data_IF_472002955862
#
_entry.id   IF_472002955862
#
_cell.length_a   1.000
_cell.length_b   1.000
_cell.length_c   1.000
_cell.angle_alpha   90.00
_cell.angle_beta   90.00
_cell.angle_gamma   90.00
#
_symmetry.space_group_name_H-M   'P 1'
#
loop_
_entity.id
_entity.type
_entity.pdbx_description
1 polymer ?
#
# COMPACT_ATOMS: atom_id res chain seq x y z
N UNK A 1 -37.14 29.43 33.57
CA UNK A 1 -37.64 30.76 34.05
C UNK A 1 -39.48 29.97 33.51
N UNK A 2 -40.44 30.10 34.65
CA UNK A 2 -41.98 29.75 34.51
C UNK A 2 -42.21 28.08 34.97
N UNK A 3 -42.00 28.28 36.13
CA UNK A 3 -43.01 27.16 37.17
C UNK A 3 -44.37 27.34 37.48
N UNK A 4 -44.92 26.49 37.46
CA UNK A 4 -46.13 26.50 38.13
C UNK A 4 -47.23 27.08 38.47
N UNK A 5 -47.86 28.98 38.62
CA UNK A 5 -48.27 29.75 39.62
C UNK A 5 -48.86 28.87 40.12
N UNK A 6 -48.87 28.69 41.82
CA UNK A 6 -50.16 28.68 43.02
C UNK A 6 -50.84 29.70 42.56
N UNK A 7 -52.50 29.11 42.62
CA UNK A 7 -53.29 30.09 42.55
C UNK A 7 -53.74 31.07 43.59
N UNK A 8 -53.74 32.31 43.87
CA UNK A 8 -54.14 33.70 44.84
C UNK A 8 -54.63 32.92 46.13
N UNK A 9 -54.42 32.99 46.97
CA UNK A 9 -55.08 32.96 48.56
C UNK A 9 -55.63 34.06 48.66
N UNK A 10 -57.02 34.30 48.72
CA UNK A 10 -57.45 35.41 49.12
C UNK A 10 -58.90 35.63 48.86
N UNK A 11 -59.59 35.08 50.21
CA UNK A 11 -60.99 35.40 50.46
C UNK A 11 -61.13 37.06 50.47
N UNK A 12 -62.07 37.94 49.80
CA UNK A 12 -62.57 39.40 50.55
C UNK A 12 -63.38 39.18 51.45
N UNK A 13 -63.03 39.87 52.54
CA UNK A 13 -64.51 39.85 53.27
C UNK A 13 -64.90 41.09 52.58
N UNK A 14 -66.03 40.21 52.55
CA UNK A 14 -67.76 41.19 51.88
C UNK A 14 -68.68 40.83 53.06
N UNK A 15 -68.86 42.20 53.91
CA UNK A 15 -69.53 42.56 54.77
C UNK A 15 -71.03 42.18 53.58
N UNK A 16 -72.53 42.27 54.47
CA UNK A 16 -73.91 41.77 53.84
C UNK A 16 -74.15 42.88 52.93
N UNK A 17 -74.95 42.68 51.53
CA UNK A 17 -75.70 43.01 50.77
C UNK A 17 -74.90 44.11 49.36
N UNK A 18 -75.71 43.24 48.36
CA UNK A 18 -75.64 42.93 46.66
C UNK A 18 -74.83 42.15 46.23
N UNK A 19 -76.02 41.18 45.42
CA UNK A 19 -75.45 39.91 44.64
C UNK A 19 -75.63 39.93 43.18
N UNK A 20 -75.00 40.82 42.95
CA UNK A 20 -75.34 40.92 41.07
C UNK A 20 -73.76 41.34 40.34
N UNK A 21 -72.73 41.30 40.77
CA UNK A 21 -71.28 41.77 40.54
C UNK A 21 -70.36 40.62 40.58
N UNK A 22 -70.43 39.68 40.88
CA UNK A 22 -69.28 38.25 41.35
C UNK A 22 -68.52 37.57 40.35
N UNK A 23 -69.20 37.93 39.14
CA UNK A 23 -68.69 36.94 37.83
C UNK A 23 -67.97 37.98 36.48
N UNK A 24 -68.36 39.16 36.82
CA UNK A 24 -67.09 40.31 36.01
C UNK A 24 -65.66 40.03 36.19
N UNK A 25 -65.08 39.36 36.70
CA UNK A 25 -63.61 39.48 36.89
C UNK A 25 -63.36 37.84 36.33
N UNK A 26 -64.16 36.80 35.95
CA UNK A 26 -63.47 35.95 35.43
C UNK A 26 -63.17 35.21 34.06
N UNK A 27 -62.01 35.95 33.46
CA UNK A 27 -61.54 35.55 32.02
C UNK A 27 -61.62 34.40 31.61
N UNK A 28 -61.80 33.54 30.86
CA UNK A 28 -62.55 32.62 30.68
C UNK A 28 -60.65 32.40 29.23
N UNK A 29 -59.38 31.84 30.24
CA UNK A 29 -58.49 31.88 28.83
C UNK A 29 -58.15 30.01 28.89
N UNK A 30 -57.11 29.72 27.52
CA UNK A 30 -56.53 28.73 27.49
C UNK A 30 -56.33 27.88 28.31
N UNK A 31 -55.66 28.72 29.51
CA UNK A 31 -54.86 27.98 30.56
C UNK A 31 -56.00 27.68 31.87
N UNK A 32 -57.18 28.36 31.70
CA UNK A 32 -58.12 28.09 32.65
C UNK A 32 -59.36 26.61 32.52
N UNK A 33 -59.11 26.34 30.79
CA UNK A 33 -60.17 25.43 30.08
C UNK A 33 -59.06 23.96 30.40
N UNK A 34 -57.40 24.39 30.10
CA UNK A 34 -56.51 23.19 30.24
C UNK A 34 -56.41 23.18 31.57
N UNK A 35 -56.91 23.52 32.87
CA UNK A 35 -56.58 23.57 34.33
C UNK A 35 -58.06 22.71 35.15
N UNK A 36 -59.49 22.99 34.45
CA UNK A 36 -59.99 22.26 34.47
C UNK A 36 -60.50 20.59 34.54
N UNK A 37 -60.17 20.30 35.79
CA UNK A 37 -60.14 18.69 36.27
C UNK A 37 -61.70 17.81 35.92
N UNK A 38 -62.31 18.25 35.81
CA UNK A 38 -63.89 18.27 35.60
C UNK A 38 -64.27 18.35 34.01
N UNK A 39 -64.75 17.13 33.67
CA UNK A 39 -65.17 16.99 32.01
C UNK A 39 -67.02 16.38 32.20
N UNK A 40 -67.43 17.43 31.93
CA UNK A 40 -69.12 17.04 31.60
C UNK A 40 -69.60 16.21 30.26
N UNK A 41 -70.58 14.97 30.94
CA UNK A 41 -70.66 14.33 30.20
C UNK A 41 -71.99 14.54 29.20
N UNK A 42 -71.77 14.02 27.56
CA UNK A 42 -72.58 14.71 26.31
C UNK A 42 -73.99 13.94 26.71
N UNK A 43 -75.15 15.07 26.16
CA UNK A 43 -76.50 14.53 26.21
C UNK A 43 -77.02 13.36 26.07
N UNK A 44 -75.87 12.57 25.06
CA UNK A 44 -76.72 11.10 24.80
C UNK A 44 -76.43 10.09 26.37
N UNK A 45 -74.82 10.65 26.72
CA UNK A 45 -74.32 9.66 27.77
C UNK A 45 -75.67 10.08 29.12
N UNK A 46 -75.92 11.28 29.12
CA UNK A 46 -77.50 11.41 30.47
C UNK A 46 -78.76 10.89 30.10
N UNK A 47 -78.61 10.03 29.27
CA UNK A 47 -80.14 9.55 29.19
C UNK A 47 -80.01 8.04 30.03
N UNK A 48 -78.91 7.41 29.86
CA UNK A 48 -78.73 6.26 29.60
C UNK A 48 -78.69 5.97 31.93
N UNK A 49 -78.06 6.85 32.04
CA UNK A 49 -77.93 6.50 34.03
C UNK A 49 -78.02 7.71 34.78
N UNK A 50 -78.95 7.61 35.91
CA UNK A 50 -79.08 8.82 36.57
C UNK A 50 -78.21 8.69 37.81
N UNK A 51 -77.12 9.41 37.09
CA UNK A 51 -75.46 9.76 38.17
C UNK A 51 -75.07 10.91 37.83
N UNK A 52 -74.22 11.66 38.97
CA UNK A 52 -73.85 13.26 38.68
C UNK A 52 -73.38 13.82 37.13
N UNK A 53 -73.31 14.67 36.93
CA UNK A 53 -72.92 15.40 35.56
C UNK A 53 -71.84 15.40 35.76
N UNK A 54 -70.69 14.81 35.99
CA UNK A 54 -69.03 15.08 35.76
C UNK A 54 -68.14 13.87 36.34
N UNK A 55 -67.04 14.12 35.70
CA UNK A 55 -66.39 12.93 35.47
C UNK A 55 -64.59 13.35 35.51
N UNK A 56 -64.00 12.74 36.36
CA UNK A 56 -62.38 13.45 36.26
C UNK A 56 -61.81 12.53 35.19
N UNK A 57 -60.48 13.30 34.60
CA UNK A 57 -59.67 12.51 33.85
C UNK A 57 -58.92 11.85 33.69
N UNK A 58 -58.48 11.08 33.57
CA UNK A 58 -57.54 10.03 33.87
C UNK A 58 -56.10 10.51 32.88
N UNK A 59 -54.80 11.02 33.83
CA UNK A 59 -53.57 11.07 33.48
C UNK A 59 -52.51 10.07 32.67
N UNK A 60 -52.57 10.31 31.44
CA UNK A 60 -52.09 9.46 30.62
C UNK A 60 -50.63 8.15 31.43
N UNK A 61 -51.42 6.75 31.33
CA UNK A 61 -50.43 5.72 31.24
C UNK A 61 -49.76 4.82 30.04
N UNK A 62 -49.75 5.68 29.42
CA UNK A 62 -49.20 5.07 27.83
C UNK A 62 -47.62 5.73 27.37
N UNK A 63 -47.48 6.67 27.80
CA UNK A 63 -46.27 7.34 27.33
C UNK A 63 -44.85 6.59 27.70
N UNK A 64 -45.05 5.46 28.89
CA UNK A 64 -43.85 5.05 29.85
C UNK A 64 -43.63 3.57 29.03
N UNK A 65 -44.75 2.82 28.44
CA UNK A 65 -44.87 1.96 27.46
C UNK A 65 -44.36 2.06 25.84
N UNK A 66 -44.72 3.03 25.38
CA UNK A 66 -43.76 3.84 24.35
C UNK A 66 -42.30 3.91 24.55
N UNK A 67 -42.00 4.55 25.50
CA UNK A 67 -40.59 5.18 26.06
C UNK A 67 -39.83 3.54 25.83
N UNK A 68 -40.36 2.74 26.85
CA UNK A 68 -39.42 1.37 26.61
C UNK A 68 -39.43 0.61 25.42
N UNK A 69 -40.57 0.68 24.95
CA UNK A 69 -40.34 0.24 23.15
C UNK A 69 -39.49 0.66 22.36
N UNK A 70 -39.26 2.28 22.41
CA UNK A 70 -38.45 2.58 21.46
C UNK A 70 -36.79 2.32 21.71
N UNK A 71 -36.79 2.26 23.92
CA UNK A 71 -35.57 2.01 24.18
C UNK A 71 -34.70 1.07 24.18
N UNK A 72 -36.09 -0.54 23.90
CA UNK A 72 -35.53 -1.49 23.16
C UNK A 72 -35.15 -1.84 21.81
N UNK A 73 -36.35 -0.99 20.91
CA UNK A 73 -35.56 -0.73 19.45
C UNK A 73 -34.00 -0.21 19.15
N UNK A 74 -33.77 0.96 19.99
CA UNK A 74 -32.47 1.22 19.59
C UNK A 74 -31.38 0.60 20.72
N UNK A 75 -31.58 -0.63 21.42
CA UNK A 75 -30.80 -1.13 21.92
C UNK A 75 -30.41 -2.39 20.60
N UNK A 76 -31.39 -3.17 20.31
CA UNK A 76 -31.35 -4.11 19.50
C UNK A 76 -30.77 -3.55 18.44
N UNK A 77 -30.63 -2.50 17.39
CA UNK A 77 -30.29 -1.50 16.00
C UNK A 77 -28.81 -0.96 16.52
N UNK A 78 -28.36 -0.83 17.62
CA UNK A 78 -27.39 -0.78 18.13
C UNK A 78 -26.43 -2.46 18.64
N UNK A 79 -26.79 -3.10 18.93
CA UNK A 79 -26.67 -4.34 19.47
C UNK A 79 -26.34 -4.84 17.78
N UNK A 80 -27.54 -4.66 16.64
CA UNK A 80 -26.76 -5.43 15.63
C UNK A 80 -25.77 -4.81 14.93
N UNK A 81 -25.88 -3.25 14.88
CA UNK A 81 -24.68 -2.76 14.03
C UNK A 81 -23.35 -2.91 14.87
N UNK A 82 -23.44 -3.07 16.14
CA UNK A 82 -21.84 -4.03 16.86
C UNK A 82 -21.59 -5.25 16.96
N UNK A 83 -22.78 -6.06 16.73
CA UNK A 83 -22.68 -7.59 16.16
C UNK A 83 -21.76 -7.58 14.31
N UNK A 84 -22.47 -6.70 14.07
CA UNK A 84 -21.94 -6.85 12.22
C UNK A 84 -20.81 -6.20 12.34
N UNK A 85 -20.81 -5.18 12.78
CA UNK A 85 -19.10 -4.17 12.86
C UNK A 85 -18.26 -5.20 13.68
N UNK A 86 -18.31 -6.28 14.62
CA UNK A 86 -17.63 -6.97 15.03
C UNK A 86 -17.29 -8.28 14.15
N UNK A 87 -18.61 -8.52 13.57
CA UNK A 87 -18.30 -10.04 12.54
C UNK A 87 -18.34 -9.70 11.11
N UNK A 88 -17.53 -9.23 10.85
CA UNK A 88 -17.24 -8.75 9.29
C UNK A 88 -17.73 -10.48 8.39
N UNK A 89 -18.86 -10.30 7.97
CA UNK A 89 -19.15 -11.82 7.43
C UNK A 89 -18.62 -12.49 6.02
N UNK A 90 -17.56 -11.65 5.47
CA UNK A 90 -16.57 -11.61 4.36
C UNK A 90 -15.02 -11.79 4.71
N UNK A 91 -14.46 -11.97 6.13
CA UNK A 91 -13.33 -11.88 6.66
C UNK A 91 -13.61 -13.72 6.99
N UNK A 92 -12.89 -14.74 5.72
CA UNK A 92 -12.55 -15.61 6.33
C UNK A 92 -11.43 -15.22 6.54
N UNK A 93 -10.65 -14.86 7.01
CA UNK A 93 -9.29 -14.66 8.54
C UNK A 93 -9.01 -15.97 8.05
N UNK A 94 -8.13 -16.09 6.66
CA UNK A 94 -7.35 -17.45 6.56
C UNK A 94 -6.09 -16.76 7.39
N UNK A 95 -5.42 -17.06 8.25
CA UNK A 95 -4.92 -16.63 9.05
C UNK A 95 -3.15 -15.92 7.70
N UNK A 96 -3.12 -14.79 8.11
CA UNK A 96 -2.09 -14.05 7.25
C UNK A 96 -0.55 -15.38 6.61
N UNK A 97 -0.60 -16.05 5.32
CA UNK A 97 0.55 -16.59 5.07
C UNK A 97 1.62 -15.70 5.41
N UNK A 98 2.23 -16.68 6.32
CA UNK A 98 3.82 -15.67 6.40
C UNK A 98 4.87 -15.55 5.19
N UNK A 99 4.58 -13.77 4.58
CA UNK A 99 5.27 -13.55 3.50
C UNK A 99 6.78 -14.58 3.29
N UNK A 100 7.27 -14.90 2.10
CA UNK A 100 8.33 -15.91 2.13
C UNK A 100 9.22 -14.87 1.87
N UNK A 101 10.99 -15.14 2.54
CA UNK A 101 11.61 -14.28 2.60
C UNK A 101 12.29 -14.65 0.98
N UNK A 102 12.82 -13.29 1.03
CA UNK A 102 13.31 -13.01 -1.09
C UNK A 102 14.26 -14.12 -1.23
N UNK A 103 14.28 -14.77 -1.97
CA UNK A 103 15.49 -15.65 -2.72
C UNK A 103 16.24 -14.91 -3.75
N UNK A 104 17.85 -14.70 -3.75
CA UNK A 104 18.39 -14.27 -4.76
C UNK A 104 19.35 -15.39 -5.28
N UNK A 105 19.54 -14.81 -6.58
CA UNK A 105 20.64 -15.30 -7.08
C UNK A 105 21.68 -14.30 -8.13
N UNK A 106 22.45 -13.91 -7.63
CA UNK A 106 23.35 -12.58 -8.61
C UNK A 106 24.69 -13.41 -9.38
N UNK A 107 24.55 -13.11 -10.25
CA UNK A 107 25.41 -13.84 -11.37
C UNK A 107 26.16 -12.56 -12.31
N UNK A 108 28.10 -12.32 -12.04
CA UNK A 108 28.77 -12.11 -12.63
C UNK A 108 28.85 -12.51 -13.75
N UNK A 109 28.73 -11.66 -15.13
CA UNK A 109 29.45 -12.06 -16.17
C UNK A 109 30.42 -11.59 -16.74
N UNK A 110 31.79 -12.33 -16.91
CA UNK A 110 33.14 -11.93 -16.90
C UNK A 110 33.44 -11.82 -18.83
N UNK A 111 33.96 -10.61 -19.28
CA UNK A 111 34.04 -10.51 -20.58
C UNK A 111 34.71 -11.46 -21.08
N UNK A 112 35.13 -11.79 -22.12
CA UNK A 112 36.01 -13.07 -22.89
C UNK A 112 37.71 -11.96 -23.17
N UNK A 113 37.55 -10.73 -23.26
CA UNK A 113 38.73 -9.95 -23.39
C UNK A 113 38.86 -8.29 -23.19
N UNK A 114 39.28 -7.39 -23.36
CA UNK A 114 39.46 -6.25 -23.02
C UNK A 114 37.94 -5.69 -23.13
N UNK A 115 37.38 -5.05 -21.96
CA UNK A 115 35.74 -4.01 -22.11
C UNK A 115 36.34 -2.88 -23.65
N UNK A 116 35.64 -3.18 -24.29
CA UNK A 116 35.33 -1.57 -24.94
C UNK A 116 34.76 -0.31 -24.60
N UNK A 117 35.51 0.60 -25.08
CA UNK A 117 35.11 2.08 -24.72
C UNK A 117 34.86 3.27 -26.08
N UNK A 118 34.37 3.82 -25.22
CA UNK A 118 34.05 5.15 -26.32
C UNK A 118 34.24 6.51 -25.87
N UNK A 119 34.11 7.38 -26.75
CA UNK A 119 34.12 8.79 -26.52
C UNK A 119 33.05 9.35 -25.82
N UNK A 120 31.87 8.83 -26.34
CA UNK A 120 30.10 8.95 -25.75
C UNK A 120 29.64 8.37 -25.53
N UNK A 121 28.78 8.26 -24.95
CA UNK A 121 27.21 7.38 -24.22
C UNK A 121 26.87 6.65 -25.69
N UNK A 122 26.26 7.69 -26.60
CA UNK A 122 24.88 7.56 -27.15
C UNK A 122 25.74 6.77 -28.44
N UNK A 123 27.05 7.01 -28.88
CA UNK A 123 27.91 5.97 -30.33
C UNK A 123 27.71 4.83 -29.32
N UNK A 124 28.07 4.17 -28.06
CA UNK A 124 28.21 2.77 -27.62
C UNK A 124 26.80 2.85 -27.37
N UNK A 125 25.72 3.15 -27.25
CA UNK A 125 24.17 2.55 -27.12
C UNK A 125 24.35 2.11 -28.55
N UNK A 126 24.02 2.98 -29.90
CA UNK A 126 23.60 2.87 -31.13
C UNK A 126 24.43 1.83 -31.55
N UNK A 127 25.84 1.17 -31.12
CA UNK A 127 26.93 0.01 -31.95
C UNK A 127 26.70 -1.05 -30.63
N UNK A 128 25.52 -1.20 -30.11
CA UNK A 128 25.17 -2.53 -29.27
C UNK A 128 24.14 -2.80 -29.42
N UNK A 129 23.55 -4.33 -28.57
CA UNK A 129 22.06 -4.53 -28.63
C UNK A 129 21.46 -3.64 -27.90
N UNK A 130 21.59 -2.40 -27.08
CA UNK A 130 20.99 -1.37 -26.57
C UNK A 130 20.28 -0.49 -27.76
N UNK A 131 20.82 -0.02 -28.73
CA UNK A 131 20.60 1.01 -29.64
C UNK A 131 18.94 0.78 -29.85
N UNK A 132 18.32 -0.27 -29.77
CA UNK A 132 16.70 -0.38 -29.84
C UNK A 132 15.58 -0.63 -28.51
N UNK A 133 16.85 -0.54 -27.60
CA UNK A 133 15.77 -0.55 -26.51
C UNK A 133 15.13 1.05 -26.36
N UNK A 134 14.48 1.17 -25.02
CA UNK A 134 13.70 2.49 -25.00
C UNK A 134 14.07 3.38 -23.68
N UNK A 135 14.23 4.08 -23.22
CA UNK A 135 14.73 5.36 -22.36
C UNK A 135 13.84 4.91 -20.71
N UNK A 136 14.79 4.79 -20.01
CA UNK A 136 14.43 5.01 -18.29
C UNK A 136 13.32 3.98 -18.52
N UNK A 137 12.14 5.00 -17.89
CA UNK A 137 10.97 3.95 -17.58
C UNK A 137 10.17 3.59 -18.38
N UNK A 138 10.16 4.36 -19.86
CA UNK A 138 9.54 3.84 -20.88
C UNK A 138 9.59 2.26 -21.43
N UNK A 139 10.66 1.66 -21.24
CA UNK A 139 11.48 0.50 -21.26
C UNK A 139 10.84 -0.54 -20.29
N UNK A 140 9.84 -0.20 -19.81
CA UNK A 140 9.07 -0.78 -18.60
C UNK A 140 7.33 -0.65 -18.66
N UNK A 141 7.26 -1.20 -19.88
CA UNK A 141 5.82 -1.05 -20.54
C UNK A 141 4.94 -1.88 -19.78
N UNK A 142 3.69 -1.44 -19.32
CA UNK A 142 2.27 -1.92 -18.74
C UNK A 142 1.92 -2.92 -19.79
N UNK A 143 1.72 -4.38 -19.46
CA UNK A 143 0.60 -4.76 -20.33
C UNK A 143 -1.04 -4.37 -20.15
N UNK A 144 -1.91 -4.98 -21.04
CA UNK A 144 -2.86 -4.53 -20.99
C UNK A 144 -3.50 -4.94 -19.42
N UNK A 145 -3.95 -4.47 -18.27
CA UNK A 145 -4.71 -4.77 -16.97
C UNK A 145 -6.43 -5.23 -17.79
N UNK A 146 -6.78 -6.28 -17.31
CA UNK A 146 -7.43 -7.13 -17.09
C UNK A 146 -8.23 -7.72 -15.96
N UNK A 147 -9.27 -7.70 -15.64
CA UNK A 147 -9.79 -8.38 -14.56
C UNK A 147 -9.22 -10.00 -14.63
N UNK A 148 -9.27 -10.75 -13.50
CA UNK A 148 -8.82 -11.71 -13.08
C UNK A 148 -10.21 -12.46 -13.08
N UNK A 149 -10.25 -13.85 -12.53
CA UNK A 149 -11.34 -14.48 -11.89
C UNK A 149 -11.74 -13.96 -10.69
N UNK A 150 -10.84 -13.37 -9.33
CA UNK A 150 -10.98 -13.29 -7.96
C UNK A 150 -10.33 -11.37 -8.00
N UNK A 151 -9.63 -10.77 -9.19
CA UNK A 151 -9.00 -9.88 -8.72
C UNK A 151 -9.76 -8.68 -10.05
N UNK A 152 -10.30 -7.11 -9.94
CA UNK A 152 -10.71 -6.05 -10.63
C UNK A 152 -9.61 -6.08 -11.73
N UNK A 153 -10.34 -5.27 -12.99
CA UNK A 153 -9.56 -4.62 -13.23
C UNK A 153 -8.50 -3.55 -12.78
N UNK A 154 -9.17 -2.52 -11.79
CA UNK A 154 -8.41 -1.60 -10.49
C UNK A 154 -7.32 -2.16 -9.86
N UNK A 155 -7.74 -3.27 -9.35
CA UNK A 155 -6.53 -4.49 -8.37
C UNK A 155 -5.40 -4.95 -9.40
N UNK A 156 -5.75 -5.50 -10.67
CA UNK A 156 -4.49 -5.83 -11.41
C UNK A 156 -3.81 -4.28 -12.02
N UNK A 157 -4.76 -3.43 -12.23
CA UNK A 157 -3.56 -2.16 -12.53
C UNK A 157 -2.33 -1.65 -11.66
N UNK A 158 -3.34 -1.58 -10.40
CA UNK A 158 -2.16 -1.29 -9.45
C UNK A 158 -0.99 -2.37 -8.67
N UNK A 159 -1.50 -3.56 -8.99
CA UNK A 159 -0.27 -4.71 -8.67
C UNK A 159 1.18 -4.27 -9.97
N UNK A 160 0.75 -4.09 -11.18
CA UNK A 160 1.46 -3.86 -12.42
C UNK A 160 2.05 -2.36 -12.18
N UNK A 161 1.40 -0.94 -12.04
CA UNK A 161 2.02 -0.01 -11.72
C UNK A 161 2.75 -0.25 -10.10
N UNK A 162 2.56 -0.96 -9.33
CA UNK A 162 3.56 -0.76 -7.65
C UNK A 162 4.33 -1.28 -8.32
N UNK A 163 4.71 -3.01 -9.22
CA UNK A 163 5.69 -3.64 -9.53
C UNK A 163 6.75 -2.65 -10.34
N UNK A 164 5.98 -2.03 -11.60
CA UNK A 164 6.90 -0.67 -12.74
C UNK A 164 7.76 0.17 -11.58
N UNK A 165 6.92 0.46 -10.64
CA UNK A 165 7.57 1.94 -9.33
C UNK A 165 8.65 1.06 -8.96
N UNK A 166 8.47 -0.04 -8.15
CA UNK A 166 9.39 -0.85 -7.60
C UNK A 166 10.99 -1.05 -8.74
N UNK A 167 10.40 -1.67 -9.98
CA UNK A 167 11.58 -1.62 -11.19
C UNK A 167 12.44 -0.43 -11.16
N UNK A 168 11.50 0.87 -11.35
CA UNK A 168 12.00 2.20 -11.69
C UNK A 168 13.10 2.80 -10.79
N UNK A 169 12.37 2.53 -9.13
CA UNK A 169 13.08 3.29 -7.90
C UNK A 169 14.17 2.04 -8.16
N UNK A 170 14.15 0.87 -7.95
CA UNK A 170 15.18 0.24 -7.77
C UNK A 170 16.22 -0.21 -8.99
N UNK A 171 15.71 0.70 -10.18
CA UNK A 171 17.26 -0.18 -11.40
C UNK A 171 17.15 1.44 -11.83
N UNK A 172 16.31 2.81 -11.35
CA UNK A 172 16.91 3.89 -12.78
C UNK A 172 17.25 5.34 -11.78
N UNK A 173 16.67 5.26 -10.70
CA UNK A 173 17.00 6.05 -9.70
C UNK A 173 17.99 6.39 -9.41
N UNK A 174 18.92 7.42 -10.02
CA UNK A 174 20.24 7.84 -9.63
C UNK A 174 20.55 7.67 -8.15
N UNK A 175 19.67 8.32 -6.90
CA UNK A 175 20.02 7.96 -5.88
C UNK A 175 20.00 7.07 -5.08
N UNK A 176 19.85 5.84 -5.78
CA UNK A 176 20.18 4.53 -5.38
C UNK A 176 21.09 3.33 -6.09
N UNK A 177 21.23 4.16 -7.47
CA UNK A 177 22.07 3.88 -8.28
C UNK A 177 23.59 4.17 -7.98
N UNK A 178 23.39 5.19 -7.86
CA UNK A 178 24.87 6.01 -7.64
C UNK A 178 25.03 7.10 -5.91
N UNK A 179 23.72 6.81 -5.77
CA UNK A 179 23.91 6.96 -3.91
C UNK A 179 23.95 6.20 -3.57
N UNK A 180 23.99 6.40 -1.87
CA UNK A 180 24.09 5.47 -0.87
C UNK A 180 22.55 5.08 -0.09
N UNK A 181 21.73 5.58 -0.89
CA UNK A 181 20.02 5.95 -0.40
C UNK A 181 19.06 4.53 -0.71
N UNK A 182 18.76 4.09 -0.24
CA UNK A 182 18.06 2.90 -0.60
C UNK A 182 16.48 3.03 -0.43
N UNK A 183 15.94 4.41 0.45
CA UNK A 183 14.81 4.67 0.78
C UNK A 183 13.71 4.77 -0.67
N UNK A 184 13.74 4.98 -1.56
CA UNK A 184 12.87 4.87 -2.97
C UNK A 184 12.54 3.49 -2.78
N UNK A 185 13.36 2.47 -2.29
CA UNK A 185 13.03 1.30 -2.99
C UNK A 185 12.26 0.38 -2.35
N UNK A 186 13.31 0.99 -0.60
CA UNK A 186 12.75 -0.02 0.59
C UNK A 186 11.14 0.69 0.88
N UNK A 187 10.74 2.01 0.70
CA UNK A 187 9.22 2.20 1.09
C UNK A 187 8.27 1.62 0.35
N UNK A 188 8.79 0.65 -0.63
CA UNK A 188 7.93 -0.50 -1.75
C UNK A 188 7.87 -1.38 -1.30
N UNK A 189 8.97 -2.00 -0.75
CA UNK A 189 8.44 -3.36 -0.02
C UNK A 189 7.54 -3.30 1.16
N UNK A 190 7.19 -4.67 0.95
CA UNK A 190 6.38 -5.42 2.18
C UNK A 190 6.71 -4.99 3.54
N UNK A 191 6.50 -4.97 4.45
CA UNK A 191 7.02 -4.08 5.81
C UNK A 191 6.99 -5.90 6.50
N UNK A 192 6.92 -7.14 6.12
CA UNK A 192 7.10 -8.41 6.67
C UNK A 192 7.92 -8.94 5.54
N UNK A 193 8.77 -8.18 4.82
CA UNK A 193 10.58 -8.11 4.58
C UNK A 193 11.27 -7.21 4.83
N UNK A 194 10.96 -6.36 5.49
CA UNK A 194 11.89 -4.64 5.84
C UNK A 194 12.94 -5.56 6.17
N UNK A 195 12.82 -6.50 7.49
CA UNK A 195 13.65 -7.00 8.61
C UNK A 195 14.91 -7.72 7.45
N UNK A 196 14.71 -8.50 6.57
CA UNK A 196 15.35 -9.02 5.89
C UNK A 196 16.11 -7.78 4.48
N UNK A 197 15.67 -7.03 4.19
CA UNK A 197 15.61 -5.81 3.08
C UNK A 197 17.14 -5.04 4.25
N UNK A 198 16.42 -4.72 5.06
CA UNK A 198 17.63 -3.99 6.44
C UNK A 198 19.06 -4.63 6.75
N UNK A 199 18.31 -6.10 6.75
CA UNK A 199 19.95 -6.64 7.49
C UNK A 199 20.64 -6.69 5.91
N UNK A 200 20.19 -7.02 4.64
CA UNK A 200 21.05 -7.15 3.64
C UNK A 200 21.89 -5.57 3.58
N UNK A 201 21.40 -4.93 3.73
CA UNK A 201 21.93 -3.64 3.45
C UNK A 201 23.17 -3.46 5.04
N UNK A 202 22.66 -3.55 5.96
CA UNK A 202 23.64 -3.69 7.09
C UNK A 202 24.83 -4.86 7.53
N UNK A 203 24.17 -5.96 6.64
CA UNK A 203 25.74 -6.92 6.82
C UNK A 203 25.25 -7.99 5.71
N UNK A 204 25.60 -7.20 4.29
CA UNK A 204 25.75 -7.84 3.10
C UNK A 204 26.07 -9.02 3.24
N UNK A 205 25.34 -10.47 2.68
CA UNK A 205 26.43 -11.47 2.69
C UNK A 205 25.68 -12.29 1.22
N UNK A 206 26.54 -13.03 0.84
CA UNK A 206 26.17 -13.66 -0.57
C UNK A 206 25.73 -15.39 -0.22
N UNK A 207 25.05 -15.49 0.53
CA UNK A 207 23.98 -16.39 1.02
C UNK A 207 22.15 -16.54 0.49
N UNK A 208 22.34 -16.04 -0.88
CA UNK A 208 21.38 -16.14 -1.73
C UNK A 208 19.93 -15.49 -0.83
N UNK A 209 20.13 -14.40 0.03
CA UNK A 209 19.48 -14.13 0.73
C UNK A 209 19.47 -12.51 1.13
N UNK A 210 20.85 -12.29 1.32
CA UNK A 210 21.33 -10.55 2.10
C UNK A 210 22.03 -10.28 0.74
N UNK A 211 22.02 -10.31 -0.14
CA UNK A 211 22.96 -9.34 -1.07
C UNK A 211 22.29 -7.96 -1.46
N UNK A 212 22.33 -6.81 -1.22
CA UNK A 212 21.95 -5.79 -1.74
C UNK A 212 21.87 -5.17 -3.02
N UNK A 213 22.49 -6.25 -3.77
CA UNK A 213 22.44 -6.35 -5.22
C UNK A 213 21.46 -6.78 -5.78
N UNK A 214 20.93 -7.64 -5.02
CA UNK A 214 19.01 -8.33 -5.41
C UNK A 214 18.43 -7.68 -5.21
N UNK A 215 18.34 -6.86 -4.40
CA UNK A 215 16.94 -6.04 -4.37
C UNK A 215 17.02 -4.72 -5.05
N UNK A 216 18.30 -4.09 -5.25
CA UNK A 216 18.63 -2.94 -6.08
C UNK A 216 19.53 -3.05 -6.96
N UNK A 217 19.57 -2.16 -8.11
CA UNK A 217 20.76 -1.87 -8.38
C UNK A 217 22.22 -1.48 -7.90
N UNK A 218 22.69 -1.72 -7.97
CA UNK A 218 24.17 -0.67 -6.77
C UNK A 218 25.37 -0.44 -7.71
N UNK A 219 26.00 0.69 -7.85
CA UNK A 219 27.14 1.21 -8.27
C UNK A 219 27.91 1.67 -7.18
N UNK A 220 29.48 1.46 -7.14
CA UNK A 220 30.28 1.85 -5.96
C UNK A 220 30.48 3.02 -6.53
N UNK A 221 30.13 4.37 -5.79
CA UNK A 221 30.33 5.73 -6.49
C UNK A 221 31.51 6.21 -5.91
N UNK A 222 32.66 5.75 -5.39
CA UNK A 222 33.62 6.17 -4.69
C UNK A 222 34.26 5.63 -6.30
N UNK A 223 33.91 4.80 -7.48
CA UNK A 223 34.90 4.50 -8.27
C UNK A 223 33.97 4.34 -9.71
N UNK A 224 32.22 4.75 -9.82
CA UNK A 224 32.00 4.61 -10.95
C UNK A 224 30.74 5.38 -10.90
N UNK A 225 30.40 6.63 -12.07
CA UNK A 225 29.46 7.37 -12.27
C UNK A 225 28.78 7.18 -13.41
N UNK A 226 27.68 7.69 -13.20
CA UNK A 226 26.94 7.70 -14.78
C UNK A 226 27.50 8.49 -15.73
N UNK A 227 27.83 7.84 -16.91
CA UNK A 227 28.19 9.02 -18.28
C UNK A 227 26.98 9.68 -18.84
N UNK A 228 26.02 9.24 -18.43
CA UNK A 228 24.36 9.42 -19.31
C UNK A 228 23.26 8.97 -18.23
N UNK A 229 22.53 9.60 -17.81
CA UNK A 229 21.16 9.71 -17.11
C UNK A 229 20.17 9.06 -18.20
N UNK A 230 20.22 9.12 -19.57
CA UNK A 230 19.22 8.09 -21.05
C UNK A 230 19.60 7.17 -20.64
N UNK A 231 19.44 5.73 -19.19
CA UNK A 231 19.42 4.44 -19.05
C UNK A 231 18.49 3.71 -19.97
N UNK A 232 19.37 3.02 -20.75
CA UNK A 232 18.60 2.46 -21.80
C UNK A 232 18.01 0.71 -21.27
N UNK A 233 16.62 0.49 -21.51
CA UNK A 233 15.67 -0.34 -20.96
C UNK A 233 14.63 -1.19 -21.67
N UNK A 234 15.16 -2.64 -21.51
CA UNK A 234 13.73 -3.18 -22.52
C UNK A 234 13.74 -4.41 -21.56
N UNK A 235 11.84 -4.64 -21.42
CA UNK A 235 11.53 -5.83 -20.47
C UNK A 235 9.97 -5.98 -21.03
N UNK A 236 9.63 -7.23 -19.97
CA UNK A 236 8.34 -7.01 -19.78
C UNK A 236 8.00 -7.26 -18.51
N UNK A 237 6.79 -7.26 -18.30
CA UNK A 237 6.09 -7.37 -16.87
C UNK A 237 4.91 -8.30 -17.64
N UNK A 238 4.53 -9.69 -16.84
CA UNK A 238 3.58 -10.17 -17.08
C UNK A 238 2.76 -10.53 -15.91
N UNK A 239 1.77 -10.97 -15.47
CA UNK A 239 0.41 -10.96 -14.68
C UNK A 239 -0.34 -12.14 -14.66
N UNK A 240 -0.10 -12.84 -13.43
CA UNK A 240 -1.23 -14.11 -13.52
C UNK A 240 -1.57 -14.13 -12.09
N UNK A 241 -2.77 -14.62 -12.11
CA UNK A 241 -3.32 -15.06 -10.81
C UNK A 241 -2.97 -16.44 -10.12
N UNK A 242 -2.51 -16.30 -9.13
CA UNK A 242 -1.83 -17.42 -8.56
C UNK A 242 -2.45 -18.44 -7.54
N UNK A 243 -3.72 -17.92 -6.96
CA UNK A 243 -4.63 -18.11 -6.28
C UNK A 243 -5.87 -16.93 -5.92
N UNK A 244 -6.88 -17.37 -5.23
CA UNK A 244 -8.18 -16.13 -5.36
C UNK A 244 -7.64 -15.39 -4.26
N UNK A 245 -6.77 -14.84 -3.43
CA UNK A 245 -6.07 -14.46 -2.77
C UNK A 245 -4.45 -13.98 -3.09
N UNK A 246 -3.96 -14.11 -3.87
CA UNK A 246 -3.18 -13.48 -4.85
C UNK A 246 -2.45 -13.55 -6.27
N UNK A 247 -2.29 -11.96 -6.54
CA UNK A 247 -1.94 -11.84 -8.09
C UNK A 247 -0.12 -12.10 -7.98
N UNK A 248 0.55 -12.60 -9.01
CA UNK A 248 1.90 -13.03 -8.94
C UNK A 248 2.29 -11.50 -10.45
N UNK A 249 3.33 -11.21 -10.83
CA UNK A 249 3.40 -10.16 -11.55
C UNK A 249 5.20 -10.50 -11.42
N UNK A 250 5.52 -11.35 -12.82
CA UNK A 250 6.92 -11.72 -13.18
C UNK A 250 7.09 -10.33 -14.10
N UNK A 251 8.45 -10.07 -14.09
CA UNK A 251 9.34 -9.17 -14.48
C UNK A 251 10.51 -9.44 -15.32
N UNK A 252 10.67 -9.16 -16.15
CA UNK A 252 12.33 -9.70 -17.16
C UNK A 252 12.44 -8.46 -17.69
N UNK A 253 13.45 -7.99 -17.34
CA UNK A 253 14.27 -6.51 -17.40
C UNK A 253 15.95 -6.69 -17.54
N UNK A 254 16.25 -5.50 -18.66
CA UNK A 254 17.70 -5.77 -19.19
C UNK A 254 17.71 -3.92 -18.93
N UNK A 255 18.71 -3.44 -18.31
CA UNK A 255 19.18 -2.23 -18.56
C UNK A 255 20.67 -1.95 -18.37
N UNK A 256 20.99 -1.02 -19.11
CA UNK A 256 22.53 -0.81 -20.14
C UNK A 256 22.69 0.93 -19.57
N UNK A 257 23.83 0.48 -18.56
CA UNK A 257 24.55 1.84 -18.07
C UNK A 257 25.49 2.08 -18.67
N UNK A 258 25.47 3.28 -19.19
CA UNK A 258 26.59 4.51 -19.35
C UNK A 258 27.70 4.76 -18.04
N UNK A 259 28.66 4.44 -17.92
CA UNK A 259 29.72 4.54 -16.66
C UNK A 259 30.95 5.28 -17.54
N UNK A 260 31.12 6.12 -16.38
CA UNK A 260 32.67 5.99 -16.18
C UNK A 260 33.49 6.49 -15.08
N UNK A 261 34.70 6.55 -14.62
CA UNK A 261 35.61 6.12 -13.37
C UNK A 261 35.05 7.60 -12.89
N UNK A 262 34.77 7.75 -11.55
CA UNK A 262 34.52 8.89 -10.52
C UNK A 262 35.96 9.55 -10.79
N UNK A 263 35.76 10.98 -10.98
CA UNK A 263 37.18 11.92 -10.13
C UNK A 263 38.51 12.25 -12.01
N UNK A 264 37.39 11.72 -13.05
CA UNK A 264 38.65 11.74 -14.08
C UNK A 264 37.32 12.04 -15.02
N UNK A 265 37.32 12.97 -15.77
CA UNK A 265 36.14 13.17 -17.35
C UNK A 265 36.52 13.07 -18.51
N UNK A 266 38.01 12.89 -18.76
CA UNK A 266 38.11 12.37 -20.10
C UNK A 266 38.36 10.89 -20.31
N UNK A 267 37.98 10.01 -19.65
CA UNK A 267 38.20 8.42 -19.66
C UNK A 267 36.60 7.94 -20.45
N UNK A 268 37.32 7.38 -21.14
CA UNK A 268 36.38 6.43 -22.00
C UNK A 268 35.40 6.27 -21.23
N UNK A 269 34.16 6.51 -22.07
CA UNK A 269 32.44 5.40 -21.34
C UNK A 269 32.76 4.13 -21.52
N UNK A 270 32.39 3.87 -20.97
CA UNK A 270 32.11 1.92 -21.17
C UNK A 270 30.42 1.37 -20.54
N UNK A 271 30.04 0.35 -20.94
CA UNK A 271 28.55 -0.24 -21.07
C UNK A 271 28.42 -1.02 -20.21
N UNK A 272 27.90 -1.10 -19.19
CA UNK A 272 27.21 -2.10 -17.93
C UNK A 272 25.66 -2.62 -18.79
N UNK A 273 25.41 -4.30 -18.55
CA UNK A 273 24.19 -4.38 -18.76
C UNK A 273 24.24 -5.34 -17.14
N UNK A 274 23.08 -5.24 -16.88
CA UNK A 274 22.83 -5.44 -15.67
C UNK A 274 20.61 -6.28 -15.96
N UNK A 275 20.82 -7.91 -16.49
CA UNK A 275 19.14 -8.64 -16.31
C UNK A 275 19.18 -9.10 -14.88
N UNK A 276 17.67 -8.10 -15.00
CA UNK A 276 16.85 -8.66 -13.73
C UNK A 276 15.67 -9.45 -13.61
N UNK A 277 15.95 -10.37 -13.63
CA UNK A 277 13.86 -11.30 -13.92
C UNK A 277 13.71 -11.28 -11.83
N UNK A 278 12.80 -11.03 -11.61
CA UNK A 278 11.91 -10.47 -10.65
C UNK A 278 10.65 -11.31 -10.42
N UNK A 279 10.51 -11.75 -9.46
CA UNK A 279 9.26 -12.58 -9.44
C UNK A 279 8.58 -11.74 -8.09
N UNK A 280 7.28 -10.72 -8.15
CA UNK A 280 6.16 -10.24 -7.47
C UNK A 280 4.93 -11.05 -7.14
N UNK A 281 4.89 -10.79 -5.42
CA UNK A 281 3.33 -11.52 -5.30
C UNK A 281 2.53 -9.93 -4.60
N UNK A 282 1.41 -10.18 -4.77
CA UNK A 282 0.72 -8.85 -4.07
C UNK A 282 -0.63 -9.30 -3.72
N UNK A 283 -0.42 -10.13 -2.38
CA UNK A 283 -2.08 -9.64 -1.59
C UNK A 283 -3.00 -8.79 -1.46
N UNK A 284 -4.51 -8.57 -1.36
CA UNK A 284 -5.26 -7.25 -0.86
C UNK A 284 -4.59 -6.44 -0.19
N UNK A 285 -3.83 -6.40 0.77
CA UNK A 285 -2.80 -6.06 1.42
C UNK A 285 -2.08 -4.55 0.44
N UNK A 286 -1.15 -5.77 0.10
CA UNK A 286 -0.49 -5.23 -0.42
C UNK A 286 -0.68 -4.12 -1.78
N UNK A 287 -1.68 -4.39 -2.76
CA UNK A 287 -2.39 -3.45 -3.26
C UNK A 287 -2.98 -2.64 -2.71
N UNK A 288 -3.52 -2.66 -1.56
CA UNK A 288 -4.27 -1.06 -0.81
C UNK A 288 -2.92 -0.66 -0.36
N UNK A 289 -1.88 -0.95 -0.03
CA UNK A 289 -0.54 -0.25 0.38
C UNK A 289 0.37 -0.01 -0.15
N UNK A 290 0.14 -0.91 -1.48
CA UNK A 290 0.90 -0.20 -2.56
C UNK A 290 2.32 -0.70 -2.55
N UNK A 291 2.46 -1.86 -1.85
CA UNK A 291 3.67 -2.49 -1.47
C UNK A 291 4.09 -4.17 -2.42
N UNK A 292 4.98 -3.99 -2.15
CA UNK A 292 5.89 -5.50 -3.19
C UNK A 292 6.45 -6.55 -2.24
N UNK A 293 5.85 -7.66 -2.45
CA UNK A 293 6.61 -8.65 -1.99
C UNK A 293 7.36 -9.35 -3.00
N UNK A 294 8.48 -9.29 -2.74
CA UNK A 294 9.76 -9.93 -3.73
C UNK A 294 9.77 -11.35 -3.29
N UNK A 295 9.68 -12.18 -4.20
CA UNK A 295 10.03 -13.74 -3.99
C UNK A 295 11.29 -14.22 -4.49
N UNK A 296 11.53 -13.67 -5.93
CA UNK A 296 12.83 -14.37 -6.25
C UNK A 296 13.35 -13.05 -7.03
N UNK A 297 14.48 -13.40 -6.89
CA UNK A 297 15.33 -11.98 -7.92
C UNK A 297 16.89 -12.96 -8.42
N UNK A 298 16.65 -12.75 -10.08
CA UNK A 298 17.28 -13.76 -10.76
C UNK A 298 18.80 -12.31 -11.35
N UNK A 299 19.77 -12.12 -11.05
CA UNK A 299 20.24 -10.85 -11.34
C UNK A 299 21.80 -11.33 -12.42
N UNK A 300 21.87 -10.77 -12.95
CA UNK A 300 23.08 -11.29 -14.33
C UNK A 300 23.66 -9.69 -14.53
N UNK A 301 24.66 -9.52 -14.77
CA UNK A 301 25.36 -8.27 -14.82
C UNK A 301 26.80 -8.65 -15.23
N UNK A 302 27.33 -7.65 -16.22
CA UNK A 302 28.59 -7.31 -16.99
C UNK A 302 28.72 -6.32 -18.05
N UNK A 303 30.04 -5.76 -18.13
CA UNK A 303 30.99 -6.99 -17.92
C UNK A 303 31.48 -6.41 -16.21
N UNK A 304 31.79 -7.62 -15.29
CA UNK A 304 32.18 -7.81 -14.36
C UNK A 304 33.38 -8.92 -14.07
N UNK A 305 33.77 -8.71 -13.01
CA UNK A 305 35.16 -9.50 -12.42
C UNK A 305 34.20 -10.42 -11.75
N UNK A 306 34.64 -12.00 -11.97
CA UNK A 306 34.26 -13.23 -11.14
C UNK A 306 34.66 -13.59 -10.28
N UNK A 307 36.06 -12.86 -10.24
CA UNK A 307 36.95 -13.08 -9.04
C UNK A 307 36.42 -11.68 -7.69
N UNK A 308 35.75 -10.53 -8.26
CA UNK A 308 34.99 -9.50 -7.40
C UNK A 308 34.13 -10.14 -6.37
N UNK A 309 34.22 -9.43 -5.49
CA UNK A 309 32.92 -9.71 -4.54
C UNK A 309 31.59 -8.21 -5.17
N UNK A 310 30.34 -9.46 -5.70
CA UNK A 310 29.32 -8.55 -6.20
C UNK A 310 28.31 -7.97 -5.22
N UNK A 311 28.63 -8.25 -3.85
CA UNK A 311 27.25 -8.66 -3.49
C UNK A 311 26.82 -7.45 -2.55
N UNK A 312 27.60 -6.56 -2.12
CA UNK A 312 27.60 -5.11 -1.90
C UNK A 312 26.67 -4.18 -2.91
N UNK A 313 28.06 -4.17 -3.64
CA UNK A 313 28.19 -3.14 -5.06
C UNK A 313 28.45 -3.98 -6.09
N UNK A 314 27.98 -3.36 -7.20
CA UNK A 314 28.43 -4.24 -8.68
C UNK A 314 29.58 -3.55 -9.09
N UNK A 315 31.06 -4.51 -9.20
CA UNK A 315 32.00 -3.04 -9.64
C UNK A 315 32.17 -3.77 -10.89
N UNK A 316 31.83 -2.77 -11.93
CA UNK A 316 32.22 -2.79 -13.29
C UNK A 316 33.34 -2.86 -13.86
N UNK A 317 33.49 -3.75 -15.34
CA UNK A 317 34.92 -3.53 -15.26
C UNK A 317 35.08 -2.72 -16.52
N UNK A 318 35.76 -1.80 -16.41
CA UNK A 318 35.93 -0.53 -17.49
C UNK A 318 36.09 -0.32 -18.84
N UNK A 319 36.43 0.81 -19.67
CA UNK A 319 37.34 0.36 -21.04
C UNK A 319 38.30 -0.11 -20.61
N UNK A 320 39.07 -1.04 -21.57
CA UNK A 320 40.33 -1.51 -21.67
C UNK A 320 40.97 -2.39 -20.29
N UNK A 321 39.90 -2.31 -19.34
CA UNK A 321 40.32 -3.68 -18.00
C UNK A 321 39.85 -4.68 -19.13
N UNK A 322 40.31 -5.97 -18.26
CA UNK A 322 40.10 -6.95 -18.79
C UNK A 322 39.77 -8.09 -17.63
N UNK A 323 39.06 -9.23 -17.47
CA UNK A 323 38.73 -9.89 -16.41
C UNK A 323 40.65 -10.19 -15.71
N UNK A 324 40.35 -10.46 -14.42
CA UNK A 324 41.82 -10.97 -13.37
C UNK A 324 41.50 -12.36 -13.94
N UNK A 325 42.80 -13.26 -14.00
CA UNK A 325 42.25 -14.50 -14.02
C UNK A 325 42.06 -14.78 -12.10
N UNK A 326 41.21 -15.79 -12.16
CA UNK A 326 40.49 -16.27 -11.20
C UNK A 326 39.13 -16.90 -11.04
N UNK A 327 39.36 -18.03 -10.71
CA UNK A 327 37.63 -18.62 -10.33
C UNK A 327 36.85 -17.66 -9.19
N UNK A 328 35.81 -17.80 -9.28
CA UNK A 328 34.80 -17.83 -8.30
C UNK A 328 35.13 -18.17 -6.86
N UNK A 329 34.68 -17.86 -5.84
CA UNK A 329 35.31 -18.38 -4.36
C UNK A 329 34.59 -19.94 -4.01
N UNK A 330 35.70 -20.75 -3.91
CA UNK A 330 35.78 -22.16 -3.92
C UNK A 330 33.99 -22.37 -2.91
N UNK A 331 33.69 -23.39 -3.67
CA UNK A 331 32.41 -23.54 -2.59
C UNK A 331 32.50 -24.86 -2.00
N UNK A 332 31.91 -25.17 -0.92
CA UNK A 332 32.24 -26.25 0.54
C UNK A 332 31.16 -26.51 0.60
N UNK A 333 30.85 -27.94 0.29
CA UNK A 333 29.26 -28.70 0.37
C UNK A 333 29.26 -28.83 1.61
N UNK A 334 30.08 -28.65 2.67
CA UNK A 334 29.97 -28.90 4.33
C UNK A 334 29.32 -27.82 5.20
N UNK A 335 29.41 -26.70 4.04
CA UNK A 335 28.41 -25.27 4.79
C UNK A 335 27.01 -25.20 4.44
N UNK A 336 26.36 -25.23 4.79
CA UNK A 336 24.85 -25.58 4.39
C UNK A 336 24.42 -24.13 3.94
N UNK A 337 24.79 -23.31 4.69
CA UNK A 337 24.37 -21.76 4.45
C UNK A 337 24.89 -20.99 3.11
N UNK A 338 25.45 -21.76 2.02
CA UNK A 338 26.18 -20.48 1.40
C UNK A 338 25.63 -21.33 0.06
N UNK A 339 24.97 -20.75 -0.52
CA UNK A 339 24.71 -21.10 -2.32
C UNK A 339 25.86 -21.03 -3.04
N UNK A 340 26.10 -22.21 -4.12
CA UNK A 340 27.36 -21.85 -4.94
C UNK A 340 27.65 -20.47 -6.02
N UNK A 341 28.60 -20.12 -5.52
CA UNK A 341 29.23 -18.87 -6.41
C UNK A 341 29.08 -19.06 -7.82
N UNK A 342 28.04 -18.61 -8.59
CA UNK A 342 28.14 -18.69 -10.02
C UNK A 342 28.73 -17.72 -10.61
N UNK A 343 29.52 -18.11 -11.87
CA UNK A 343 30.19 -17.03 -12.89
C UNK A 343 29.94 -17.36 -14.20
N UNK A 344 29.33 -16.18 -15.01
CA UNK A 344 28.88 -16.42 -16.33
C UNK A 344 29.46 -16.26 -17.40
N UNK A 345 29.88 -16.23 -18.39
CA UNK A 345 30.62 -15.50 -19.59
C UNK A 345 30.22 -14.75 -20.34
N UNK A 346 30.46 -13.05 -20.10
CA UNK A 346 29.51 -12.15 -21.19
C UNK A 346 29.74 -12.62 -22.74
N UNK A 347 28.48 -12.49 -23.25
CA UNK A 347 28.91 -13.13 -25.02
C UNK A 347 29.17 -11.58 -25.26
N UNK A 348 30.23 -12.01 -26.62
CA UNK A 348 30.76 -10.99 -27.47
C UNK A 348 30.13 -10.46 -28.31
N UNK A 349 28.81 -10.55 -28.22
CA UNK A 349 27.41 -10.19 -29.27
C UNK A 349 26.80 -9.07 -28.39
N UNK A 350 27.10 -9.28 -27.31
CA UNK A 350 25.98 -8.17 -26.07
C UNK A 350 27.05 -7.01 -25.59
N UNK A 351 28.55 -6.79 -26.28
CA UNK A 351 29.25 -5.75 -25.99
C UNK A 351 29.00 -4.88 -27.30
N UNK A 352 29.44 -3.61 -26.88
CA UNK A 352 28.97 -2.87 -28.26
C UNK A 352 30.84 -3.05 -28.63
N UNK A 353 30.39 -2.78 -30.42
CA UNK A 353 31.34 -3.05 -31.15
C UNK A 353 32.17 -1.73 -31.15
N UNK A 354 33.32 -1.62 -31.64
CA UNK A 354 34.24 -0.84 -31.55
C UNK A 354 34.57 0.19 -33.39
#
# INVERSE_FOLDING_TARGET
>A
MGGPGDPPEGTPEGGPGGAEDEYRSVVFDESFVRAARLQEYSAEERMADHAPAVRRRPLHRGLVRQAMVLALLIAVAFGTAVYMGVRHPYDSAEAPRPVEPLRMTVIPLAPQGRVPGGTDAETLYAHSPAAQFDIGAEGVPLPAARATAHFSDSQVMTALTTAKDYIVRSSLYPEVLTGHETAPARALVDSDQLAQFDQSFARPAADGRHAPTGWVVRLDPARDRLADDRIRVRGVLRLTEADPATLEVSADHTFVYALRPTGTASTPVSLLTVRRALTFRFTRDDLRTRQVQLITAYVEAGPLSCAADSTSYLHPLLAGQAPHPGAPAGTDPYRTDSPASLCGTLATGSQPRA
#
